data_IF_516934031803
#
_entry.id   IF_516934031803
#
_cell.length_a   1.000
_cell.length_b   1.000
_cell.length_c   1.000
_cell.angle_alpha   90.00
_cell.angle_beta   90.00
_cell.angle_gamma   90.00
#
_symmetry.space_group_name_H-M   'P 1'
#
loop_
_entity.id
_entity.type
_entity.pdbx_description
1 polymer ?
#
# COMPACT_ATOMS: atom_id res chain seq x y z
N UNK A 1 -4.55 11.83 10.99
CA UNK A 1 -3.67 11.09 10.05
C UNK A 1 -3.88 11.96 8.35
N UNK A 2 -3.26 12.17 8.10
CA UNK A 2 -3.48 12.48 6.52
C UNK A 2 -2.61 11.83 5.08
N UNK A 3 -3.49 11.59 4.42
CA UNK A 3 -2.97 10.74 3.14
C UNK A 3 -3.13 11.45 1.90
N UNK A 4 -1.63 11.04 1.46
CA UNK A 4 -1.07 11.70 0.08
C UNK A 4 -0.84 10.21 -0.40
N UNK A 5 -0.47 10.42 -2.19
CA UNK A 5 -0.71 9.92 -3.43
C UNK A 5 0.21 10.35 -4.08
N UNK A 6 1.04 8.94 -4.50
CA UNK A 6 2.01 9.84 -5.24
C UNK A 6 1.41 9.79 -6.56
N UNK A 7 2.03 10.77 -7.71
CA UNK A 7 1.25 10.34 -9.08
C UNK A 7 1.41 8.88 -9.36
N UNK A 8 2.70 8.29 -9.82
CA UNK A 8 2.67 6.92 -10.46
C UNK A 8 1.49 6.19 -9.36
N UNK A 9 1.02 6.27 -8.07
CA UNK A 9 0.20 5.37 -7.26
C UNK A 9 -1.42 5.85 -7.93
N UNK A 10 -1.37 6.55 -8.27
CA UNK A 10 -2.55 7.20 -9.06
C UNK A 10 -2.78 6.22 -10.04
N UNK A 11 -1.49 6.02 -11.23
CA UNK A 11 -1.55 5.52 -12.08
C UNK A 11 -2.21 3.56 -12.14
N UNK A 12 -1.14 3.01 -10.89
CA UNK A 12 -1.53 1.94 -10.40
C UNK A 12 -3.22 1.58 -10.16
N UNK A 13 -3.82 2.72 -9.39
CA UNK A 13 -5.27 2.47 -9.35
C UNK A 13 -6.28 2.56 -10.09
N UNK A 14 -5.79 3.32 -11.20
CA UNK A 14 -6.14 3.11 -12.24
C UNK A 14 -6.54 2.28 -12.98
N UNK A 15 -4.90 1.83 -13.11
CA UNK A 15 -4.73 0.57 -13.71
C UNK A 15 -5.90 -0.95 -13.41
N UNK A 16 -5.47 -0.96 -11.85
CA UNK A 16 -6.22 -2.20 -11.42
C UNK A 16 -7.90 -2.06 -11.25
N UNK A 17 -8.18 -0.64 -10.96
CA UNK A 17 -9.39 -0.75 -11.12
C UNK A 17 -10.68 -1.36 -12.21
N UNK A 18 -10.14 -1.35 -13.42
CA UNK A 18 -10.33 -1.93 -14.50
C UNK A 18 -10.69 -3.62 -14.46
N UNK A 19 -9.67 -4.09 -13.18
CA UNK A 19 -9.37 -5.61 -13.18
C UNK A 19 -10.84 -5.75 -11.69
N UNK A 20 -10.19 -4.44 -10.95
CA UNK A 20 -11.03 -4.41 -9.81
C UNK A 20 -11.93 -3.58 -9.30
N UNK A 21 -12.92 -3.74 -9.56
CA UNK A 21 -14.08 -2.50 -9.41
C UNK A 21 -13.96 -1.73 -8.04
N UNK A 22 -14.52 -2.88 -7.09
CA UNK A 22 -14.40 -2.08 -5.96
C UNK A 22 -13.03 -1.80 -4.96
N UNK A 23 -12.02 -1.82 -6.16
CA UNK A 23 -10.30 -1.17 -5.10
C UNK A 23 -10.33 -0.20 -4.35
N UNK A 24 -11.88 1.10 -4.86
CA UNK A 24 -11.47 2.22 -4.64
C UNK A 24 -12.24 1.72 -3.05
N UNK A 25 -13.76 1.79 -2.90
CA UNK A 25 -14.13 1.48 -1.72
C UNK A 25 -13.35 0.98 -0.78
N UNK A 26 -12.40 -0.64 -1.31
CA UNK A 26 -11.89 -1.31 -0.75
C UNK A 26 -10.81 -1.03 0.37
N UNK A 27 -10.40 0.45 -0.36
CA UNK A 27 -8.85 1.18 0.14
C UNK A 27 -9.32 1.67 1.08
N UNK A 28 -10.73 2.47 1.27
CA UNK A 28 -10.59 3.67 1.90
C UNK A 28 -11.38 2.34 3.25
N UNK A 29 -11.40 1.02 2.98
CA UNK A 29 -11.51 0.46 4.20
C UNK A 29 -10.01 0.84 4.65
N UNK A 30 -8.96 0.16 4.31
CA UNK A 30 -7.41 0.08 4.53
C UNK A 30 -6.92 1.41 5.24
N UNK A 31 -7.31 2.31 4.63
CA UNK A 31 -7.76 3.93 5.01
C UNK A 31 -8.01 3.96 6.93
N UNK A 32 -8.80 3.36 6.75
CA UNK A 32 -9.29 3.47 8.08
C UNK A 32 -9.30 2.43 9.33
N UNK A 33 -8.23 1.73 9.20
CA UNK A 33 -7.26 0.77 9.48
C UNK A 33 -5.99 1.36 10.22
N UNK A 34 -5.35 1.83 8.92
CA UNK A 34 -4.35 2.83 9.34
C UNK A 34 -4.63 4.11 9.89
N UNK A 35 -5.27 4.87 9.98
CA UNK A 35 -6.09 5.72 10.70
C UNK A 35 -5.67 5.11 12.02
N UNK A 36 -5.71 3.75 12.49
CA UNK A 36 -5.74 3.20 14.22
C UNK A 36 -4.10 2.72 14.28
N UNK A 37 -4.18 1.86 13.07
CA UNK A 37 -2.70 1.15 13.33
C UNK A 37 -1.83 1.35 11.97
N UNK A 38 -0.93 2.54 12.00
CA UNK A 38 -0.34 2.81 10.79
C UNK A 38 0.80 2.40 10.90
N UNK A 39 1.41 1.05 11.58
CA UNK A 39 2.60 0.18 11.63
C UNK A 39 2.52 -0.77 11.03
N UNK A 40 4.09 -1.90 10.92
CA UNK A 40 3.45 -3.08 10.18
C UNK A 40 3.16 -3.73 11.42
N UNK A 41 2.26 -5.11 10.66
CA UNK A 41 1.81 -6.09 11.89
C UNK A 41 1.60 -7.42 10.91
N UNK A 42 2.52 -8.38 10.96
CA UNK A 42 2.43 -9.29 10.42
C UNK A 42 1.09 -10.37 10.93
N UNK A 43 0.60 -10.98 10.01
CA UNK A 43 1.34 -11.37 8.58
C UNK A 43 0.54 -10.52 7.64
N UNK A 44 0.47 -9.51 8.14
CA UNK A 44 -0.35 -8.31 7.20
C UNK A 44 0.07 -7.56 6.38
N UNK A 45 1.05 -6.76 7.12
CA UNK A 45 2.11 -5.48 6.74
C UNK A 45 3.58 -6.21 7.39
N UNK A 46 4.34 -5.83 6.47
CA UNK A 46 5.97 -5.77 7.00
C UNK A 46 6.67 -4.68 6.50
N UNK A 47 7.52 -3.73 7.36
CA UNK A 47 8.17 -3.18 6.73
C UNK A 47 9.56 -3.71 6.39
N UNK A 48 9.83 -2.91 5.19
CA UNK A 48 10.61 -2.51 4.17
C UNK A 48 11.91 -2.07 4.58
N UNK A 49 13.18 -3.20 5.45
CA UNK A 49 14.05 -2.39 5.89
C UNK A 49 15.09 -2.41 4.75
N UNK A 50 16.36 -1.73 5.39
CA UNK A 50 17.93 -1.95 4.35
C UNK A 50 17.56 -1.14 3.04
N UNK A 51 17.00 0.50 3.28
CA UNK A 51 16.44 1.30 2.34
C UNK A 51 17.68 2.41 2.31
N UNK A 52 18.54 2.48 3.96
CA UNK A 52 18.85 3.41 3.93
C UNK A 52 18.21 4.58 4.40
N UNK A 53 17.02 4.61 4.31
CA UNK A 53 15.92 5.79 4.75
C UNK A 53 15.25 5.78 6.19
N UNK A 54 15.12 6.88 6.75
CA UNK A 54 14.88 7.41 7.86
C UNK A 54 13.46 7.20 7.80
N UNK A 55 12.57 7.35 6.69
CA UNK A 55 11.32 7.05 6.70
C UNK A 55 10.51 5.38 6.58
N UNK A 56 9.43 5.60 7.63
CA UNK A 56 9.31 4.08 7.76
C UNK A 56 8.40 3.55 6.41
N UNK A 57 8.66 2.52 5.83
CA UNK A 57 8.42 2.05 4.93
C UNK A 57 7.57 0.67 4.77
N UNK A 58 6.10 0.71 4.50
CA UNK A 58 5.78 -0.85 5.13
C UNK A 58 4.97 -0.78 3.77
N UNK A 59 4.77 -2.39 3.27
CA UNK A 59 4.50 -3.06 2.90
C UNK A 59 3.32 -3.89 3.11
N UNK A 60 1.91 -4.01 3.00
CA UNK A 60 1.02 -4.31 2.82
C UNK A 60 1.27 -5.66 2.05
N UNK A 61 1.02 -6.80 2.46
CA UNK A 61 0.46 -8.32 1.64
C UNK A 61 -1.20 -8.71 1.81
N UNK A 62 -1.59 -8.41 2.31
CA UNK A 62 -2.66 -8.81 2.90
C UNK A 62 -4.42 -8.12 3.12
N UNK A 63 -4.45 -7.76 2.03
CA UNK A 63 -5.96 -6.48 1.76
C UNK A 63 -6.88 -7.08 0.97
N UNK A 64 -7.96 -7.10 1.73
CA UNK A 64 -9.18 -7.72 1.01
C UNK A 64 -10.21 -6.88 -0.20
N UNK A 65 -10.41 -7.36 -0.80
CA UNK A 65 -11.20 -7.22 -2.11
C UNK A 65 -12.31 -7.50 -2.58
N UNK A 66 -13.42 -6.65 -2.69
CA UNK A 66 -15.13 -7.77 -2.61
C UNK A 66 -15.03 -7.82 -4.09
N UNK A 67 -14.09 -7.24 -5.17
CA UNK A 67 -14.49 -7.53 -6.57
C UNK A 67 -13.46 -8.80 -6.52
N UNK A 68 -12.61 -9.70 -5.49
CA UNK A 68 -12.51 -11.15 -5.48
C UNK A 68 -13.01 -11.77 -4.69
N UNK A 69 -14.04 -12.45 -4.92
CA UNK A 69 -14.93 -13.11 -4.29
C UNK A 69 -14.19 -14.49 -3.86
N UNK A 70 -14.69 -15.06 -2.33
CA UNK A 70 -13.80 -16.33 -2.09
C UNK A 70 -12.81 -16.21 -1.32
N UNK A 71 -11.24 -14.87 -1.63
CA UNK A 71 -10.43 -15.11 -1.15
C UNK A 71 -9.84 -14.42 0.06
N UNK A 72 -11.17 -13.53 0.62
CA UNK A 72 -11.01 -12.59 1.73
C UNK A 72 -9.55 -11.40 2.02
N UNK A 73 -8.66 -11.63 2.67
CA UNK A 73 -7.51 -11.28 2.31
C UNK A 73 -6.71 -11.57 1.66
N UNK A 74 -6.45 -12.53 0.84
CA UNK A 74 -5.14 -13.30 0.03
C UNK A 74 -5.74 -13.32 -1.25
N UNK A 75 -6.10 -11.73 -1.57
CA UNK A 75 -6.15 -11.43 -2.74
C UNK A 75 -5.27 -11.57 -3.81
N UNK A 76 -3.88 -10.94 -3.08
CA UNK A 76 -2.57 -10.74 -3.83
C UNK A 76 -2.39 -9.24 -4.16
N UNK A 77 -3.00 -8.46 -3.78
CA UNK A 77 -3.06 -6.96 -3.67
C UNK A 77 -2.23 -6.55 -2.96
N UNK A 78 -0.96 -5.59 -2.79
CA UNK A 78 -0.35 -5.05 -2.58
C UNK A 78 -0.04 -4.01 -2.27
N UNK A 79 -0.30 -3.26 -1.03
CA UNK A 79 0.03 -1.73 -1.03
C UNK A 79 1.08 -1.47 -0.61
N UNK A 80 2.02 -0.09 -0.97
CA UNK A 80 3.56 0.22 -0.43
C UNK A 80 3.29 1.51 0.05
N UNK A 81 3.25 1.60 1.38
CA UNK A 81 3.27 3.52 1.83
C UNK A 81 4.53 4.21 2.73
N UNK A 82 4.48 4.97 2.62
CA UNK A 82 5.35 5.56 3.75
C UNK A 82 4.65 6.09 4.95
N UNK A 83 4.99 6.32 6.04
CA UNK A 83 4.58 6.50 6.84
C UNK A 83 5.79 7.31 8.12
N UNK A 84 5.04 8.62 8.08
CA UNK A 84 5.65 9.67 9.17
C UNK A 84 5.19 9.86 10.55
N UNK A 85 5.58 9.01 11.55
CA UNK A 85 5.10 8.86 12.77
C UNK A 85 4.65 10.73 13.17
N UNK A 86 6.01 11.47 13.27
CA UNK A 86 6.18 12.46 14.18
C UNK A 86 5.01 13.47 13.39
N UNK A 87 3.92 13.31 12.08
CA UNK A 87 3.09 14.63 11.35
C UNK A 87 1.72 13.37 10.99
N UNK A 88 1.73 12.12 11.80
CA UNK A 88 0.27 11.62 11.43
C UNK A 88 0.18 11.19 9.81
N UNK A 89 1.50 11.21 9.02
CA UNK A 89 1.24 11.48 7.60
C UNK A 89 1.65 9.64 6.70
N UNK A 90 0.55 9.14 5.95
CA UNK A 90 0.48 8.10 5.24
C UNK A 90 0.89 8.72 3.89
N UNK A 91 1.58 8.23 2.70
CA UNK A 91 2.15 8.10 1.47
C UNK A 91 2.20 7.13 0.49
N UNK A 92 1.13 7.10 -0.41
CA UNK A 92 0.94 5.90 -1.07
C UNK A 92 1.81 5.89 -2.18
N UNK A 93 2.88 4.77 -2.51
CA UNK A 93 3.76 4.91 -3.41
C UNK A 93 3.21 3.60 -4.10
N UNK A 94 2.72 2.81 -4.14
CA UNK A 94 3.20 1.70 -4.98
C UNK A 94 1.32 0.90 -4.73
N UNK A 95 0.58 0.66 -5.84
CA UNK A 95 -0.17 -0.62 -5.59
C UNK A 95 -0.47 -1.60 -6.49
N UNK A 96 -0.12 -2.72 -6.53
CA UNK A 96 0.09 -3.99 -7.48
C UNK A 96 -0.50 -5.12 -6.99
N UNK A 97 -0.80 -6.07 -8.11
CA UNK A 97 -0.85 -7.62 -7.87
C UNK A 97 0.08 -8.22 -7.95
N UNK A 98 0.07 -9.36 -7.30
CA UNK A 98 1.64 -10.17 -6.94
C UNK A 98 1.58 -11.30 -7.96
N UNK A 99 0.86 -11.01 -9.54
CA UNK A 99 1.11 -11.90 -10.49
C UNK A 99 1.74 -10.93 -11.29
N UNK A 100 1.40 -9.43 -11.26
CA UNK A 100 1.73 -8.72 -12.11
C UNK A 100 3.44 -8.05 -11.83
N UNK A 101 3.51 -8.67 -10.77
CA UNK A 101 4.89 -7.77 -10.18
C UNK A 101 5.09 -8.61 -8.71
N UNK A 102 6.44 -9.06 -8.91
CA UNK A 102 7.06 -9.72 -7.21
C UNK A 102 7.28 -9.24 -6.31
N UNK A 103 7.92 -7.70 -6.39
CA UNK A 103 8.51 -7.05 -5.17
C UNK A 103 8.05 -5.32 -5.59
N UNK A 104 8.18 -4.94 -4.91
CA UNK A 104 8.08 -3.20 -5.18
C UNK A 104 9.04 -2.54 -5.59
N UNK A 105 8.44 -1.54 -6.23
CA UNK A 105 9.77 -0.45 -6.73
C UNK A 105 10.60 0.40 -5.76
N UNK A 106 11.62 0.10 -5.76
CA UNK A 106 12.87 0.10 -5.09
C UNK A 106 12.88 1.82 -5.17
N UNK A 107 13.47 1.85 -6.44
CA UNK A 107 14.27 3.20 -7.11
C UNK A 107 12.53 4.18 -7.01
N UNK A 108 11.20 4.11 -6.85
CA UNK A 108 10.57 4.49 -6.61
C UNK A 108 10.55 4.83 -5.08
N UNK A 109 10.64 4.31 -4.44
CA UNK A 109 11.04 4.73 -2.83
C UNK A 109 11.92 5.87 -2.93
N UNK A 110 13.01 5.36 -3.39
CA UNK A 110 14.22 6.12 -3.22
C UNK A 110 14.41 7.20 -3.39
N UNK A 111 13.41 7.93 -4.54
CA UNK A 111 13.82 9.06 -5.46
C UNK A 111 12.81 10.08 -4.77
N UNK A 112 11.78 9.61 -3.77
CA UNK A 112 10.41 10.44 -2.95
C UNK A 112 11.24 10.40 -1.42
N UNK A 113 11.98 9.50 -0.80
CA UNK A 113 11.61 9.71 0.34
C UNK A 113 13.08 9.48 1.05
N UNK A 114 13.30 10.23 1.88
CA UNK A 114 14.84 9.91 2.74
C UNK A 114 14.77 9.22 4.28
#
# INVERSE_FOLDING_TARGET
MTFEELPEFKRDMKALLKKYRTLHEDLEVVKKVLTIAPDERPPFSFRIDNLGLETCVIKVKKIACKAIKGRGVNTGLRLIYAFYEGNEKIVFIELYHKNDKESEDKQRILRNFK
#
